data_IF_591632052845
#
_entry.id   IF_591632052845
#
_cell.length_a   1.000
_cell.length_b   1.000
_cell.length_c   1.000
_cell.angle_alpha   90.00
_cell.angle_beta   90.00
_cell.angle_gamma   90.00
#
_symmetry.space_group_name_H-M   'P 1'
#
loop_
_entity.id
_entity.type
_entity.pdbx_description
1 polymer ?
#
# COMPACT_ATOMS: atom_id res chain seq x y z
N UNK A 1 -28.85 -23.08 -10.41
CA UNK A 1 -27.71 -22.52 -10.21
C UNK A 1 -27.23 -21.28 -10.22
N UNK A 2 -26.74 -20.94 -8.91
CA UNK A 2 -26.50 -19.39 -8.42
C UNK A 2 -24.80 -19.39 -8.79
N UNK A 3 -24.34 -18.49 -10.11
CA UNK A 3 -23.33 -18.44 -10.62
C UNK A 3 -23.07 -16.90 -9.19
N UNK A 4 -22.75 -17.63 -8.10
CA UNK A 4 -21.82 -16.49 -7.46
C UNK A 4 -20.87 -15.72 -7.90
N UNK A 5 -21.28 -14.64 -8.49
CA UNK A 5 -20.18 -13.62 -9.19
C UNK A 5 -19.49 -13.39 -7.84
N UNK A 6 -18.09 -13.63 -7.65
CA UNK A 6 -17.03 -13.26 -6.52
C UNK A 6 -16.85 -11.12 -6.80
N UNK A 7 -17.34 -11.31 -5.45
CA UNK A 7 -17.75 -9.63 -5.66
C UNK A 7 -16.07 -8.96 -6.01
N UNK A 8 -16.38 -8.14 -6.97
CA UNK A 8 -15.32 -8.04 -7.66
C UNK A 8 -14.24 -6.94 -6.46
N UNK A 9 -13.11 -7.47 -6.51
CA UNK A 9 -12.09 -6.37 -5.55
C UNK A 9 -12.18 -4.75 -5.81
N UNK A 10 -13.15 -4.50 -4.97
CA UNK A 10 -13.51 -3.09 -5.17
C UNK A 10 -12.00 -2.06 -4.75
N UNK A 11 -10.69 -2.60 -4.74
CA UNK A 11 -9.52 -1.89 -4.25
C UNK A 11 -9.09 -1.96 -6.13
N UNK A 12 -9.19 -0.43 -6.79
CA UNK A 12 -8.95 0.36 -8.59
C UNK A 12 -7.22 -0.12 -8.31
N UNK A 13 -6.25 0.16 -7.31
CA UNK A 13 -5.07 0.32 -7.13
C UNK A 13 -4.56 0.33 -5.50
N UNK A 14 -3.41 0.55 -5.55
CA UNK A 14 -2.63 0.95 -3.87
C UNK A 14 -1.35 1.54 -4.30
N UNK A 15 -1.54 2.78 -3.88
CA UNK A 15 -0.33 3.22 -4.24
C UNK A 15 0.69 3.30 -3.17
N UNK A 16 2.20 3.05 -3.22
CA UNK A 16 2.84 2.70 -2.09
C UNK A 16 3.99 4.10 -2.01
N UNK A 17 4.24 4.65 -0.47
CA UNK A 17 4.60 5.83 -0.84
C UNK A 17 5.53 6.52 0.30
N UNK A 18 7.27 6.17 0.48
CA UNK A 18 7.56 6.29 1.47
C UNK A 18 9.12 7.28 1.38
N UNK A 19 9.52 8.01 1.99
CA UNK A 19 10.84 9.19 2.15
C UNK A 19 11.57 8.42 3.06
N UNK A 20 12.62 8.91 2.45
CA UNK A 20 14.02 8.20 3.10
C UNK A 20 14.58 9.27 2.99
N UNK A 21 14.93 9.97 4.33
CA UNK A 21 15.62 11.38 5.12
C UNK A 21 17.27 10.97 4.86
N UNK A 22 18.23 11.98 4.81
CA UNK A 22 19.38 11.54 4.89
C UNK A 22 19.79 10.97 6.14
N UNK A 23 19.21 11.09 7.50
CA UNK A 23 19.64 10.61 8.12
C UNK A 23 19.00 9.45 8.81
N UNK A 24 18.34 8.88 8.05
CA UNK A 24 17.70 7.73 8.40
C UNK A 24 19.04 6.29 7.54
N UNK A 25 18.46 4.98 8.36
CA UNK A 25 19.28 4.13 7.97
C UNK A 25 18.42 3.74 6.58
N UNK A 26 18.71 3.27 5.24
CA UNK A 26 18.00 3.02 3.87
C UNK A 26 17.36 1.49 4.33
N UNK A 27 18.80 1.12 4.75
CA UNK A 27 18.25 -1.00 4.44
C UNK A 27 17.06 -0.82 6.11
N UNK A 28 16.75 -0.40 6.95
CA UNK A 28 15.94 -0.29 7.85
C UNK A 28 14.97 0.19 7.86
N UNK A 29 14.70 1.42 6.87
CA UNK A 29 13.48 1.23 5.97
C UNK A 29 12.87 0.53 5.50
N UNK A 30 13.78 0.33 4.41
CA UNK A 30 13.24 -0.93 3.30
C UNK A 30 12.68 -2.33 3.97
N UNK A 31 13.35 -2.63 5.20
CA UNK A 31 13.12 -3.80 5.68
C UNK A 31 11.85 -3.84 6.36
N UNK A 32 11.53 -2.09 6.95
CA UNK A 32 10.00 -2.28 7.82
C UNK A 32 8.55 -1.94 6.25
N UNK A 33 9.52 -1.40 5.34
CA UNK A 33 8.39 -1.43 4.38
C UNK A 33 8.00 -3.16 3.54
N UNK A 34 9.05 -3.73 3.94
CA UNK A 34 8.79 -5.25 3.00
C UNK A 34 7.83 -6.00 3.97
N UNK A 35 7.99 -5.55 5.94
CA UNK A 35 7.16 -6.03 6.14
C UNK A 35 5.35 -6.09 6.16
N UNK A 36 5.15 -4.90 5.16
CA UNK A 36 4.17 -4.82 4.82
C UNK A 36 3.68 -5.58 3.90
N UNK A 37 4.36 -5.60 3.25
CA UNK A 37 4.26 -6.52 1.89
C UNK A 37 3.93 -7.94 1.75
N UNK A 38 2.94 -8.83 1.03
CA UNK A 38 2.49 -9.96 1.05
C UNK A 38 3.87 -10.80 0.76
N UNK A 39 4.07 -11.65 1.38
CA UNK A 39 5.58 -12.35 1.40
C UNK A 39 5.90 -13.17 0.25
N UNK A 40 4.72 -13.72 -0.40
CA UNK A 40 4.35 -14.31 -1.85
C UNK A 40 5.00 -13.65 -2.92
N UNK A 41 4.71 -12.31 -2.69
CA UNK A 41 4.82 -10.72 -4.18
C UNK A 41 5.71 -9.65 -3.89
N UNK A 42 6.93 -10.13 -2.90
CA UNK A 42 7.40 -9.17 -2.19
C UNK A 42 8.65 -9.02 -3.03
N UNK A 43 8.74 -9.93 -4.69
CA UNK A 43 10.24 -9.68 -5.54
C UNK A 43 9.06 -9.51 -6.68
N UNK A 44 7.80 -9.39 -6.55
CA UNK A 44 6.81 -8.49 -7.64
C UNK A 44 6.80 -6.91 -7.58
N UNK A 45 7.10 -6.85 -6.31
CA UNK A 45 6.90 -4.99 -5.75
C UNK A 45 7.93 -4.46 -6.24
N UNK A 46 8.49 -3.96 -7.34
CA UNK A 46 9.40 -3.08 -7.75
C UNK A 46 8.91 -1.21 -7.48
N UNK A 47 9.80 -0.77 -6.62
CA UNK A 47 9.52 0.90 -6.20
C UNK A 47 10.68 1.41 -7.32
N UNK A 48 10.28 2.38 -7.50
CA UNK A 48 10.87 3.50 -8.77
C UNK A 48 11.76 4.87 -6.90
N UNK A 49 12.97 4.49 -7.55
CA UNK A 49 13.85 5.43 -6.53
C UNK A 49 13.57 6.89 -7.36
N UNK A 50 13.57 8.09 -6.59
CA UNK A 50 13.52 9.45 -6.75
C UNK A 50 14.03 10.08 -6.25
N UNK A 51 14.83 11.14 -6.17
CA UNK A 51 15.60 12.19 -5.42
C UNK A 51 14.88 13.50 -5.37
N UNK A 52 14.53 13.49 -4.24
CA UNK A 52 14.04 15.07 -4.01
C UNK A 52 14.82 15.92 -2.94
N UNK A 53 14.82 16.74 -2.83
CA UNK A 53 14.97 18.40 -1.98
C UNK A 53 13.98 19.00 -0.73
N UNK A 54 14.13 18.39 0.65
CA UNK A 54 13.60 18.81 1.68
C UNK A 54 13.35 20.36 1.78
N UNK A 55 12.72 20.72 2.56
CA UNK A 55 12.80 22.27 2.77
C UNK A 55 13.78 23.18 2.86
N UNK A 56 14.61 22.14 3.44
CA UNK A 56 16.33 22.82 3.87
C UNK A 56 17.19 22.10 3.16
N UNK A 57 16.74 21.78 1.87
CA UNK A 57 17.30 22.09 0.77
C UNK A 57 18.55 20.08 0.82
N UNK A 58 18.26 19.34 2.34
CA UNK A 58 18.67 18.49 2.34
C UNK A 58 18.05 17.01 1.08
N UNK A 59 18.98 16.30 0.86
CA UNK A 59 18.51 15.08 0.32
C UNK A 59 17.35 14.24 0.78
N UNK A 60 16.10 14.13 -0.37
CA UNK A 60 15.35 12.96 0.45
C UNK A 60 15.17 12.22 -0.50
N UNK A 61 15.67 10.88 -0.06
CA UNK A 61 14.80 9.45 -1.11
C UNK A 61 13.17 9.20 -1.51
N UNK A 62 12.64 9.56 -1.86
CA UNK A 62 11.48 9.07 -2.79
C UNK A 62 11.35 7.54 -3.17
N UNK A 63 10.64 6.70 -2.53
CA UNK A 63 10.55 5.51 -2.98
C UNK A 63 8.57 5.21 -3.69
N UNK A 64 8.49 4.54 -4.53
CA UNK A 64 7.04 4.46 -5.00
C UNK A 64 6.79 3.83 -5.54
N UNK A 65 5.81 3.13 -5.68
CA UNK A 65 5.07 2.23 -6.63
C UNK A 65 3.67 1.88 -6.50
N UNK A 66 2.96 1.49 -7.68
CA UNK A 66 1.54 1.22 -7.91
C UNK A 66 1.42 0.08 -8.50
N UNK A 67 0.70 -0.53 -7.15
CA UNK A 67 -0.12 -1.91 -7.55
C UNK A 67 -1.31 -2.15 -8.06
N UNK A 68 -1.36 -2.81 -9.21
CA UNK A 68 -2.64 -2.74 -9.79
C UNK A 68 -3.24 -4.51 -10.33
N UNK A 69 -2.51 -5.19 -10.01
CA UNK A 69 -2.87 -6.98 -9.81
C UNK A 69 -3.46 -7.12 -8.85
N UNK A 70 -4.80 -7.61 -9.21
CA UNK A 70 -5.93 -7.89 -8.36
C UNK A 70 -5.46 -9.02 -6.98
N UNK A 71 -4.55 -10.12 -7.17
CA UNK A 71 -4.09 -11.16 -6.02
C UNK A 71 -3.09 -10.26 -5.05
N UNK A 72 -2.05 -9.42 -5.63
CA UNK A 72 -1.43 -8.65 -5.08
C UNK A 72 -2.25 -7.85 -3.72
N UNK A 73 -3.21 -7.07 -4.52
CA UNK A 73 -3.75 -6.09 -4.02
C UNK A 73 -4.76 -6.86 -2.90
N UNK A 74 -5.21 -7.92 -3.13
CA UNK A 74 -6.04 -8.70 -2.15
C UNK A 74 -4.80 -8.96 -1.09
N UNK A 75 -3.82 -9.79 -1.46
CA UNK A 75 -2.77 -10.69 0.17
C UNK A 75 -2.37 -8.87 0.85
N UNK A 76 -2.51 -7.76 0.25
CA UNK A 76 -1.80 -6.51 0.94
C UNK A 76 -2.76 -6.25 1.65
N UNK A 77 -4.38 -6.20 1.71
CA UNK A 77 -5.38 -5.69 2.41
C UNK A 77 -5.39 -7.12 3.18
N UNK A 78 -4.96 -7.90 3.10
CA UNK A 78 -5.32 -8.69 4.19
C UNK A 78 -4.06 -8.81 5.21
N UNK A 79 -2.85 -8.57 4.57
CA UNK A 79 -1.68 -8.22 5.53
C UNK A 79 -2.06 -6.92 6.36
N UNK A 80 -2.59 -5.78 5.42
CA UNK A 80 -2.52 -4.83 6.73
C UNK A 80 -2.87 -4.88 7.73
N UNK A 81 -3.77 -5.37 8.31
CA UNK A 81 -4.39 -5.82 9.66
C UNK A 81 -3.73 -5.87 10.73
N UNK A 82 -2.19 -6.41 9.73
CA UNK A 82 -1.18 -6.57 11.07
C UNK A 82 0.05 -5.70 11.63
N UNK A 83 -0.03 -4.28 11.29
CA UNK A 83 1.18 -3.55 11.12
C UNK A 83 0.73 -2.38 12.02
N UNK A 84 1.98 -1.88 12.44
CA UNK A 84 2.06 -0.70 13.82
C UNK A 84 3.04 -0.07 13.03
N UNK A 85 3.52 0.27 12.47
CA UNK A 85 4.16 1.24 11.53
C UNK A 85 4.14 2.37 10.59
N UNK A 86 4.77 3.44 11.04
CA UNK A 86 3.92 4.47 10.51
C UNK A 86 4.06 5.09 9.01
N UNK A 87 4.07 4.23 7.73
CA UNK A 87 3.90 4.05 6.78
C UNK A 87 2.69 4.87 6.04
N UNK A 88 2.77 5.68 5.56
CA UNK A 88 1.80 5.97 4.97
C UNK A 88 1.57 5.33 3.58
N UNK A 89 0.55 4.64 3.31
CA UNK A 89 0.02 3.98 2.50
C UNK A 89 -1.49 4.72 2.03
N UNK A 90 -1.56 4.79 0.20
CA UNK A 90 -2.76 5.41 -0.08
C UNK A 90 -3.45 4.30 -0.74
N UNK A 91 -4.44 4.00 -0.57
CA UNK A 91 -5.85 2.93 -0.86
C UNK A 91 -6.51 3.66 -2.17
N UNK A 92 -6.70 3.66 -2.95
CA UNK A 92 -7.63 3.81 -3.45
C UNK A 92 -8.72 2.54 -4.17
N UNK A 93 -9.84 3.64 -3.53
CA UNK A 93 -11.11 2.26 -3.49
C UNK A 93 -12.32 2.78 -4.98
N UNK A 94 -12.77 1.87 -5.85
CA UNK A 94 -13.43 2.19 -7.37
C UNK A 94 -14.66 2.40 -7.07
N UNK A 95 -15.55 2.61 -5.54
CA UNK A 95 -16.61 3.57 -5.16
C UNK A 95 -16.12 4.46 -5.69
N UNK A 96 -17.36 5.79 -5.55
CA UNK A 96 -17.32 7.04 -5.38
C UNK A 96 -18.42 7.32 -4.03
N UNK A 97 -19.38 6.87 -3.37
CA UNK A 97 -20.22 6.75 -2.34
C UNK A 97 -19.48 6.49 -1.54
N UNK A 98 -19.52 7.54 -0.46
CA UNK A 98 -18.64 7.34 1.03
C UNK A 98 -19.21 6.32 1.88
N UNK A 99 -20.90 5.98 1.84
CA UNK A 99 -21.45 4.63 2.38
C UNK A 99 -20.90 3.55 1.78
N UNK A 100 -20.45 2.96 0.24
CA UNK A 100 -20.31 2.07 -0.04
C UNK A 100 -18.80 1.85 0.05
N UNK A 101 -17.95 2.98 -0.06
CA UNK A 101 -16.44 2.99 0.67
C UNK A 101 -16.14 2.34 2.02
N UNK A 102 -16.91 2.92 3.35
CA UNK A 102 -16.87 2.44 4.36
C UNK A 102 -17.23 1.09 4.55
N UNK A 103 -18.39 0.70 3.90
CA UNK A 103 -18.51 -0.66 3.80
C UNK A 103 -17.35 -1.95 3.23
N UNK A 104 -17.18 -1.12 2.15
CA UNK A 104 -16.04 -1.82 1.40
C UNK A 104 -14.71 -2.32 2.81
N UNK A 105 -14.27 -0.96 3.42
CA UNK A 105 -13.34 -0.97 4.17
C UNK A 105 -13.55 -1.85 5.56
N UNK A 106 -14.43 -1.56 5.68
CA UNK A 106 -15.07 -2.95 7.17
C UNK A 106 -14.95 -3.83 7.12
N UNK A 107 -15.67 -4.31 5.44
CA UNK A 107 -15.66 -5.91 4.84
C UNK A 107 -14.19 -6.75 4.70
N UNK A 108 -13.13 -5.38 4.20
CA UNK A 108 -12.07 -5.60 4.56
C UNK A 108 -10.85 -5.50 5.38
N UNK A 109 -11.49 -5.38 7.17
CA UNK A 109 -10.84 -5.55 8.19
C UNK A 109 -10.12 -3.55 8.32
N UNK A 110 -10.08 -2.70 7.61
CA UNK A 110 -9.47 -1.67 8.18
C UNK A 110 -10.26 -0.67 8.42
N UNK A 111 -11.89 -1.35 8.83
CA UNK A 111 -12.53 -0.19 9.43
C UNK A 111 -13.25 -0.63 10.58
N UNK A 112 -12.79 -0.62 12.15
CA UNK A 112 -13.65 -0.81 12.91
C UNK A 112 -14.79 -0.25 13.31
#
# INVERSE_FOLDING_TARGET
>A
MVVAVLPQMPVAYIDIRFFVHATENLDKVVEAVQRLLPSDYIDDILFKKGNLKGHYGNPITLFETRIKNREVIKAFVENLASTADPIHIRIRVRKTKIEDIVKTCRELGMLT
#
